data_IF_159621119955
#
_entry.id   IF_159621119955
#
_cell.length_a   1.000
_cell.length_b   1.000
_cell.length_c   1.000
_cell.angle_alpha   90.00
_cell.angle_beta   90.00
_cell.angle_gamma   90.00
#
_symmetry.space_group_name_H-M   'P 1'
#
loop_
_entity.id
_entity.type
_entity.pdbx_description
1 polymer ?
#
# COMPACT_ATOMS: atom_id res chain seq x y z
N UNK A 1 -10.68 -5.88 -9.01
CA UNK A 1 -10.12 -7.40 -8.29
C UNK A 1 -11.10 -7.39 -6.91
N UNK A 2 -10.65 -8.06 -6.34
CA UNK A 2 -11.31 -8.85 -4.82
C UNK A 2 -11.70 -7.76 -3.70
N UNK A 3 -10.60 -6.95 -3.89
CA UNK A 3 -10.65 -5.32 -2.90
C UNK A 3 -12.65 -4.69 -2.97
N UNK A 4 -12.06 -4.13 -4.86
CA UNK A 4 -13.34 -3.78 -5.53
C UNK A 4 -14.71 -4.51 -4.89
N UNK A 5 -14.59 -5.78 -5.27
CA UNK A 5 -15.96 -6.48 -4.92
C UNK A 5 -16.04 -6.67 -3.01
N UNK A 6 -15.44 -6.99 -2.38
CA UNK A 6 -15.38 -6.68 -0.89
C UNK A 6 -16.45 -5.05 -0.41
N UNK A 7 -15.47 -3.91 -1.05
CA UNK A 7 -15.87 -2.73 -0.67
C UNK A 7 -17.19 -2.75 -1.47
N UNK A 8 -17.56 -2.93 -3.10
CA UNK A 8 -18.88 -2.74 -2.57
C UNK A 8 -19.95 -4.00 -2.04
N UNK A 9 -19.69 -4.84 -1.42
CA UNK A 9 -20.62 -5.69 -0.18
C UNK A 9 -20.46 -5.01 0.60
N UNK A 10 -19.58 -4.76 0.97
CA UNK A 10 -19.99 -3.92 2.69
C UNK A 10 -20.57 -2.15 2.66
N UNK A 11 -20.69 -1.64 0.80
CA UNK A 11 -21.76 -0.60 0.97
C UNK A 11 -21.29 0.17 1.40
N UNK A 12 -22.73 1.06 2.04
CA UNK A 12 -22.19 2.01 3.26
C UNK A 12 -21.92 1.68 4.58
N UNK A 13 -21.59 0.68 4.72
CA UNK A 13 -20.94 0.53 5.99
C UNK A 13 -19.71 1.20 6.25
N UNK A 14 -18.94 1.11 5.14
CA UNK A 14 -17.53 2.17 5.02
C UNK A 14 -17.53 3.70 4.76
N UNK A 15 -19.20 4.26 4.82
CA UNK A 15 -19.64 5.85 4.94
C UNK A 15 -18.70 6.37 5.83
N UNK A 16 -17.70 6.87 6.05
CA UNK A 16 -17.15 8.01 6.79
C UNK A 16 -15.68 7.30 7.36
N UNK A 17 -15.63 6.07 6.54
CA UNK A 17 -14.44 4.91 7.06
C UNK A 17 -12.89 5.32 5.94
N UNK A 18 -11.78 5.67 6.94
CA UNK A 18 -10.42 5.34 6.00
C UNK A 18 -10.63 4.02 5.80
N UNK A 19 -10.05 3.73 4.54
CA UNK A 19 -9.79 2.41 3.95
C UNK A 19 -8.41 2.40 3.58
N UNK A 20 -8.34 1.38 4.13
CA UNK A 20 -6.59 1.09 3.69
C UNK A 20 -6.71 0.03 2.30
N UNK A 21 -5.69 0.39 1.21
CA UNK A 21 -5.78 -0.14 0.58
C UNK A 21 -3.97 -0.78 0.04
N UNK A 22 -3.93 -2.35 0.38
CA UNK A 22 -2.69 -2.90 1.03
C UNK A 22 -2.64 -3.84 -0.05
N UNK A 23 -3.05 -3.67 -1.92
CA UNK A 23 -3.03 -4.61 -2.81
C UNK A 23 -1.80 -4.29 -3.84
N UNK A 24 -1.24 -5.52 -3.98
CA UNK A 24 -0.20 -4.99 -5.44
C UNK A 24 -1.03 -5.81 -6.17
N UNK A 25 -1.23 -5.11 -7.22
CA UNK A 25 -2.35 -5.96 -8.72
C UNK A 25 -1.32 -6.08 -9.92
N UNK A 26 -0.90 -7.31 -9.43
CA UNK A 26 -0.07 -7.95 -10.31
C UNK A 26 -0.51 -8.52 -11.03
N UNK A 27 -0.48 -8.73 -12.77
CA UNK A 27 -0.02 -9.35 -13.68
C UNK A 27 -0.04 -11.13 -13.38
N UNK A 28 -1.10 -11.98 -14.30
CA UNK A 28 -0.81 -12.85 -14.36
C UNK A 28 0.51 -14.15 -14.44
N UNK A 29 1.43 -13.09 -15.04
CA UNK A 29 2.77 -13.20 -15.32
C UNK A 29 3.68 -13.14 -14.33
N UNK A 30 3.81 -11.82 -13.24
CA UNK A 30 4.35 -11.29 -12.41
C UNK A 30 5.41 -10.02 -13.10
N UNK A 31 5.40 -9.75 -14.32
CA UNK A 31 6.10 -9.20 -14.76
C UNK A 31 5.55 -7.56 -15.19
N UNK A 32 4.16 -7.37 -14.67
CA UNK A 32 3.59 -5.80 -14.73
C UNK A 32 2.70 -5.86 -13.93
N UNK A 33 2.42 -4.49 -13.65
CA UNK A 33 0.82 -3.87 -12.98
C UNK A 33 -0.56 -4.57 -14.06
N UNK A 34 -1.44 -4.95 -13.62
CA UNK A 34 -3.05 -5.41 -14.14
C UNK A 34 -3.86 -3.95 -14.07
N UNK A 35 -3.63 -3.31 -13.36
CA UNK A 35 -3.85 -1.91 -13.24
C UNK A 35 -3.90 -1.27 -14.55
N UNK A 36 -4.77 -0.40 -15.11
CA UNK A 36 -4.47 0.80 -16.47
C UNK A 36 -3.15 1.88 -16.20
N UNK A 37 -2.57 1.76 -17.35
CA UNK A 37 -1.25 2.79 -16.88
C UNK A 37 -1.48 4.09 -16.52
N UNK A 38 -2.67 4.45 -16.49
CA UNK A 38 -2.83 5.77 -15.59
C UNK A 38 -3.69 5.83 -14.64
N UNK A 39 -3.43 4.68 -13.64
CA UNK A 39 -4.39 4.63 -12.75
C UNK A 39 -3.75 3.43 -11.70
N UNK A 40 -4.14 3.09 -10.35
CA UNK A 40 -3.66 2.15 -9.27
C UNK A 40 -4.84 1.30 -9.03
N UNK A 41 -4.45 0.29 -8.16
CA UNK A 41 -6.00 -0.42 -6.93
C UNK A 41 -5.85 0.31 -6.36
N UNK A 42 -5.47 1.12 -5.70
CA UNK A 42 -6.08 2.44 -4.49
C UNK A 42 -6.48 3.54 -5.60
N UNK A 43 -6.38 3.63 -6.26
CA UNK A 43 -7.95 4.95 -7.14
C UNK A 43 -9.01 4.06 -7.67
N UNK A 44 -8.45 3.05 -8.36
CA UNK A 44 -9.71 2.02 -8.73
C UNK A 44 -10.46 1.68 -7.38
N UNK A 45 -9.92 1.40 -5.97
CA UNK A 45 -10.74 1.27 -4.82
C UNK A 45 -11.73 2.50 -4.72
N UNK A 46 -11.22 3.55 -4.88
CA UNK A 46 -11.39 4.67 -4.60
C UNK A 46 -12.48 5.66 -5.51
N UNK A 47 -12.61 5.51 -6.82
CA UNK A 47 -13.65 5.19 -7.75
C UNK A 47 -14.89 4.31 -7.51
N UNK A 48 -15.02 3.17 -6.63
CA UNK A 48 -15.69 2.09 -6.67
C UNK A 48 -16.68 2.35 -5.05
N UNK A 49 -15.49 2.58 -4.37
CA UNK A 49 -16.10 3.07 -2.84
C UNK A 49 -17.47 4.26 -2.82
N UNK A 50 -18.28 3.76 -1.59
CA UNK A 50 -19.29 4.73 -1.44
C UNK A 50 -18.89 6.10 -0.91
N UNK A 51 -19.46 6.96 -1.44
CA UNK A 51 -18.85 8.42 -1.44
C UNK A 51 -18.74 8.93 0.48
N UNK A 52 -17.88 9.59 0.68
CA UNK A 52 -17.13 9.73 2.24
C UNK A 52 -16.39 8.81 2.98
N UNK A 53 -16.19 8.03 2.43
CA UNK A 53 -15.25 6.50 2.41
C UNK A 53 -13.81 7.21 2.16
N UNK A 54 -13.07 7.41 3.15
CA UNK A 54 -11.56 8.10 2.15
C UNK A 54 -10.64 6.96 2.03
N UNK A 55 -9.27 6.13 0.86
CA UNK A 55 -9.08 5.78 0.33
C UNK A 55 -7.37 6.11 1.13
N UNK A 56 -6.90 5.48 1.61
CA UNK A 56 -5.42 5.45 1.88
C UNK A 56 -4.34 4.61 1.43
N UNK A 57 -3.93 4.34 0.27
CA UNK A 57 -2.80 3.32 -0.29
C UNK A 57 -1.14 3.55 1.45
N UNK A 58 -1.05 1.81 1.56
CA UNK A 58 -0.25 1.92 2.57
C UNK A 58 0.04 0.06 2.53
N UNK A 59 1.15 0.02 3.69
CA UNK A 59 1.57 -1.32 3.64
C UNK A 59 1.92 -2.44 2.33
N UNK A 60 1.40 -1.97 1.12
CA UNK A 60 1.91 -2.48 0.25
C UNK A 60 3.30 -3.03 -0.16
N UNK A 61 4.24 -1.88 0.64
CA UNK A 61 5.73 -2.63 0.09
C UNK A 61 6.30 -3.33 1.18
N UNK A 62 6.00 -3.80 1.71
CA UNK A 62 6.17 -4.31 3.54
C UNK A 62 5.52 -6.13 2.88
N UNK A 63 6.77 -7.06 3.16
CA UNK A 63 6.31 -8.18 3.05
C UNK A 63 5.75 -9.28 4.70
N UNK A 64 4.89 -9.66 4.56
CA UNK A 64 4.29 -10.31 5.91
C UNK A 64 4.98 -10.77 7.00
N UNK A 65 5.95 -11.16 6.79
CA UNK A 65 7.15 -11.67 8.00
C UNK A 65 8.00 -10.55 8.36
N UNK A 66 8.39 -9.58 7.31
CA UNK A 66 9.40 -8.14 8.18
C UNK A 66 7.93 -7.52 8.51
N UNK A 67 6.78 -6.82 8.16
CA UNK A 67 5.65 -6.42 8.72
C UNK A 67 5.77 -6.64 10.44
N UNK A 68 5.54 -8.68 10.48
CA UNK A 68 5.31 -8.43 11.44
C UNK A 68 6.60 -8.30 12.80
N UNK A 69 8.13 -8.41 12.44
CA UNK A 69 8.92 -7.72 12.71
C UNK A 69 8.93 -6.29 12.92
N UNK A 70 8.80 -5.86 12.23
CA UNK A 70 8.53 -4.01 12.24
C UNK A 70 9.86 -3.56 11.90
N UNK A 71 10.87 -4.39 11.53
CA UNK A 71 12.56 -3.74 11.69
C UNK A 71 13.09 -5.41 10.40
N UNK A 72 14.27 -4.60 9.53
CA UNK A 72 15.03 -5.43 8.99
C UNK A 72 16.60 -5.21 8.71
N UNK A 73 17.22 -6.05 9.32
CA UNK A 73 18.89 -5.49 9.42
C UNK A 73 18.64 -4.85 10.57
N UNK A 74 18.12 -4.50 11.28
CA UNK A 74 18.46 -3.82 12.92
C UNK A 74 17.75 -2.24 12.24
N UNK A 75 17.06 -2.20 11.08
CA UNK A 75 16.13 -0.94 10.32
C UNK A 75 14.68 -1.18 10.72
N UNK A 76 14.12 -0.08 11.61
CA UNK A 76 12.99 0.06 11.55
C UNK A 76 12.03 0.71 9.60
N UNK A 77 11.28 -0.14 9.41
CA UNK A 77 10.29 -0.36 8.19
C UNK A 77 9.76 0.74 7.68
N UNK A 78 10.12 1.47 6.22
CA UNK A 78 8.97 2.79 5.73
C UNK A 78 8.33 2.18 5.51
N UNK A 79 7.00 2.69 5.65
CA UNK A 79 5.40 2.44 5.31
C UNK A 79 5.29 3.65 4.61
N UNK A 80 5.12 3.31 3.21
CA UNK A 80 4.72 4.56 2.20
C UNK A 80 3.34 4.85 1.79
N UNK A 81 3.02 6.01 2.47
CA UNK A 81 1.72 6.32 2.72
C UNK A 81 1.28 7.43 1.29
N UNK A 82 0.11 7.05 0.57
CA UNK A 82 -0.41 8.00 -0.45
C UNK A 82 -2.39 7.98 -0.24
N UNK A 83 -2.56 9.28 0.06
CA UNK A 83 -3.97 9.60 0.05
C UNK A 83 -4.40 11.08 -0.47
N UNK A 84 -5.57 11.25 -0.07
CA UNK A 84 -6.33 12.99 -1.04
C UNK A 84 -6.57 13.67 0.32
N UNK A 85 -7.29 12.43 1.62
CA UNK A 85 -8.18 12.96 2.13
C UNK A 85 -6.43 13.42 3.73
N UNK A 86 -6.11 14.62 4.06
CA UNK A 86 -5.10 14.88 5.20
C UNK A 86 -5.57 14.41 6.59
N UNK A 87 -6.35 13.80 6.81
CA UNK A 87 -6.82 13.44 8.39
C UNK A 87 -6.18 12.15 7.96
N UNK A 88 -7.38 11.09 7.10
CA UNK A 88 -7.37 9.81 6.93
C UNK A 88 -5.55 9.44 6.70
N UNK A 89 -4.73 10.18 5.77
CA UNK A 89 -3.40 9.93 6.01
C UNK A 89 -2.69 9.85 7.48
N UNK A 90 -3.10 11.18 8.51
CA UNK A 90 -2.92 11.30 9.50
C UNK A 90 -2.61 9.98 10.38
N UNK A 91 -4.62 9.47 10.29
CA UNK A 91 -4.41 8.71 11.32
C UNK A 91 -3.76 7.37 10.78
N UNK A 92 -3.67 6.89 9.10
CA UNK A 92 -2.44 5.82 8.89
C UNK A 92 -1.57 5.84 9.03
N UNK A 93 -0.92 7.05 9.38
CA UNK A 93 0.56 7.19 9.55
C UNK A 93 0.87 6.87 10.80
N UNK A 94 -0.24 7.43 11.87
CA UNK A 94 -0.41 7.05 13.28
C UNK A 94 -0.20 5.75 13.58
N UNK A 95 -0.73 4.85 12.84
CA UNK A 95 -0.46 2.99 13.24
C UNK A 95 0.66 3.23 12.83
N UNK A 96 1.03 3.14 11.66
CA UNK A 96 2.20 3.20 11.11
C UNK A 96 3.63 3.66 12.43
N UNK A 97 3.31 4.36 13.18
CA UNK A 97 4.28 4.94 14.30
C UNK A 97 4.34 3.99 15.09
N UNK A 98 2.83 3.59 15.93
CA UNK A 98 2.28 3.04 17.08
C UNK A 98 3.08 1.67 16.61
N UNK A 99 3.48 0.83 15.56
CA UNK A 99 3.81 0.13 15.35
C UNK A 99 5.54 -0.32 15.02
N UNK A 100 6.15 1.03 15.32
CA UNK A 100 7.56 1.41 15.61
C UNK A 100 7.83 1.46 14.56
N UNK A 101 7.47 1.45 12.91
CA UNK A 101 7.74 1.96 11.88
C UNK A 101 7.86 3.58 11.60
N UNK A 102 8.81 3.91 10.26
CA UNK A 102 8.39 5.22 9.77
C UNK A 102 6.98 5.41 8.70
N UNK A 103 6.35 6.39 8.65
CA UNK A 103 5.22 6.38 7.72
C UNK A 103 6.03 7.88 7.01
N UNK A 104 6.47 7.19 5.96
CA UNK A 104 6.60 8.39 4.76
C UNK A 104 5.53 8.91 3.73
N UNK A 105 5.01 9.98 3.91
CA UNK A 105 4.21 10.16 3.20
C UNK A 105 4.87 10.72 1.65
N UNK A 106 4.12 10.02 0.46
CA UNK A 106 4.44 10.30 -0.48
C UNK A 106 3.32 11.33 -1.42
N UNK A 107 2.39 12.02 -0.86
CA UNK A 107 1.19 12.70 -1.35
C UNK A 107 -0.18 12.00 -1.58
N UNK A 108 -0.83 12.64 -2.54
CA UNK A 108 -1.89 12.46 -3.15
C UNK A 108 -1.92 10.80 -3.50
N UNK A 109 -3.44 10.42 -3.58
CA UNK A 109 -3.61 8.57 -3.81
C UNK A 109 -3.25 8.72 -5.15
N UNK A 110 -3.03 9.39 -6.39
CA UNK A 110 -2.48 9.17 -7.56
C UNK A 110 -0.75 8.62 -7.54
N UNK A 111 -0.32 9.07 -6.13
CA UNK A 111 1.00 8.20 -5.93
C UNK A 111 1.12 6.66 -5.73
N UNK A 112 0.00 6.27 -5.69
CA UNK A 112 -0.55 4.66 -5.29
C UNK A 112 0.35 3.53 -6.49
N UNK A 113 0.16 4.39 -7.38
CA UNK A 113 0.96 3.98 -8.17
C UNK A 113 2.56 3.28 -8.79
N UNK A 114 2.80 4.82 -8.30
CA UNK A 114 4.64 4.46 -8.14
C UNK A 114 5.02 3.51 -6.96
N UNK A 115 4.14 3.57 -6.20
CA UNK A 115 4.66 2.56 -4.60
C UNK A 115 3.70 1.36 -4.91
N UNK A 116 2.90 0.88 -5.87
CA UNK A 116 2.60 -0.36 -6.50
C UNK A 116 4.03 -0.69 -7.70
N UNK A 117 4.28 0.02 -8.49
CA UNK A 117 5.48 -0.05 -9.43
C UNK A 117 6.97 -0.64 -8.61
N UNK A 118 7.37 0.28 -7.65
CA UNK A 118 8.16 0.19 -6.87
C UNK A 118 8.04 -1.47 -5.87
N UNK A 119 6.86 -1.63 -5.14
CA UNK A 119 7.10 -3.43 -4.79
C UNK A 119 6.57 -4.25 -6.32
N UNK A 120 6.33 -3.93 -7.18
CA UNK A 120 6.14 -4.47 -8.78
C UNK A 120 7.85 -5.43 -8.40
N UNK A 121 8.97 -4.04 -8.58
CA UNK A 121 10.24 -4.07 -8.53
C UNK A 121 10.92 -4.81 -7.64
N UNK A 122 10.43 -4.70 -6.22
CA UNK A 122 11.02 -5.43 -5.42
C UNK A 122 10.80 -6.82 -5.42
N UNK A 123 9.30 -7.00 -5.69
CA UNK A 123 8.69 -8.54 -5.86
C UNK A 123 9.52 -9.56 -7.08
N UNK A 124 10.04 -8.98 -8.15
CA UNK A 124 10.54 -10.00 -8.93
C UNK A 124 12.39 -9.84 -8.57
N UNK A 125 12.73 -8.82 -8.39
CA UNK A 125 14.21 -9.21 -7.41
C UNK A 125 13.86 -10.16 -6.65
N UNK A 126 13.32 -10.89 -6.06
CA UNK A 126 13.76 -11.44 -4.83
C UNK A 126 14.55 -12.75 -5.00
N UNK A 127 13.97 -13.22 -6.18
CA UNK A 127 15.04 -14.57 -6.55
C UNK A 127 16.43 -14.26 -6.90
N UNK A 128 16.56 -13.05 -7.31
CA UNK A 128 18.09 -12.25 -7.42
C UNK A 128 19.15 -12.10 -5.67
N UNK A 129 18.27 -11.28 -5.48
CA UNK A 129 18.58 -11.52 -3.62
C UNK A 129 18.70 -11.88 -2.64
N UNK A 130 17.96 -13.29 -2.80
CA UNK A 130 18.37 -14.45 -2.19
C UNK A 130 17.79 -13.88 -0.49
N UNK A 131 17.37 -13.03 -0.63
CA UNK A 131 16.86 -12.51 1.14
C UNK A 131 15.24 -13.14 1.46
N UNK A 132 14.52 -14.41 0.51
CA UNK A 132 13.63 -15.30 0.83
C UNK A 132 12.44 -14.44 1.91
N UNK A 133 12.27 -13.56 0.74
CA UNK A 133 10.99 -12.55 1.68
C UNK A 133 11.78 -11.61 2.68
N UNK A 134 12.60 -11.91 3.35
CA UNK A 134 13.05 -10.95 4.69
C UNK A 134 13.76 -9.64 4.03
N UNK A 135 13.73 -9.16 3.03
CA UNK A 135 14.27 -7.78 2.66
C UNK A 135 12.88 -6.82 2.28
N UNK A 136 13.42 -5.52 3.08
CA UNK A 136 12.70 -4.07 2.58
C UNK A 136 12.94 -2.91 1.84
N UNK A 137 12.10 -2.32 1.60
CA UNK A 137 12.44 -0.94 1.05
C UNK A 137 12.38 0.26 1.61
N UNK A 138 13.81 0.71 1.55
CA UNK A 138 13.43 1.92 2.69
C UNK A 138 14.39 3.34 2.64
N UNK A 139 14.26 4.56 2.99
CA UNK A 139 14.82 5.58 2.15
C UNK A 139 15.86 5.88 3.30
N UNK A 140 17.30 6.17 2.70
CA UNK A 140 18.29 6.22 3.95
C UNK A 140 18.60 7.45 3.37
N UNK A 141 18.86 8.52 4.57
CA UNK A 141 19.17 9.73 4.75
C UNK A 141 19.72 10.79 5.85
#
# INVERSE_FOLDING_TARGET
GTNIEIAKQLGTKLAGKVVVDIANPLNSTFDGLATASDSSSAEDLAKAIVPGANVVKAFNTTYAGTLLAGSVAGQSLDVFIAGDDADAKSKVAQIVTDGGMRAVDTGPLSRARQIEGMQLLHIVTQGTLGTNWGSALKILG
#
